data_IF_408959953162
#
_entry.id   IF_408959953162
#
_cell.length_a   1.000
_cell.length_b   1.000
_cell.length_c   1.000
_cell.angle_alpha   90.00
_cell.angle_beta   90.00
_cell.angle_gamma   90.00
#
_symmetry.space_group_name_H-M   'P 1'
#
loop_
_entity.id
_entity.type
_entity.pdbx_description
1 polymer ?
#
# COMPACT_ATOMS: atom_id res chain seq x y z
N UNK A 1 -12.74 -20.12 3.76
CA UNK A 1 -11.38 -20.47 4.57
C UNK A 1 -11.27 -18.73 5.59
N UNK A 2 -11.23 -18.64 6.57
CA UNK A 2 -11.65 -18.15 7.42
C UNK A 2 -11.12 -16.63 7.43
N UNK A 3 -11.95 -15.56 7.81
CA UNK A 3 -10.98 -14.66 7.69
C UNK A 3 -10.00 -14.41 8.95
N UNK A 4 -10.58 -14.92 9.91
CA UNK A 4 -9.38 -14.68 11.31
C UNK A 4 -7.86 -15.46 10.84
N UNK A 5 -8.25 -15.68 10.25
CA UNK A 5 -5.88 -16.29 9.85
C UNK A 5 -5.49 -14.76 8.99
N UNK A 6 -6.41 -14.54 8.33
CA UNK A 6 -5.48 -13.02 7.58
C UNK A 6 -5.28 -11.85 8.74
N UNK A 7 -6.28 -11.66 9.77
CA UNK A 7 -5.85 -10.69 10.59
C UNK A 7 -4.30 -10.75 11.33
N UNK A 8 -3.48 -11.86 11.85
CA UNK A 8 -2.40 -11.53 11.70
C UNK A 8 -1.09 -11.92 11.01
N UNK A 9 -1.92 -12.02 9.51
CA UNK A 9 -0.67 -12.46 8.58
C UNK A 9 0.72 -10.86 8.10
N UNK A 10 1.70 -11.33 8.02
CA UNK A 10 2.75 -9.69 7.96
C UNK A 10 2.18 -8.41 6.37
N UNK A 11 1.55 -9.11 5.97
CA UNK A 11 0.83 -8.49 4.47
C UNK A 11 -0.77 -7.40 5.00
N UNK A 12 -1.19 -8.29 5.80
CA UNK A 12 -2.49 -7.69 6.36
C UNK A 12 -2.12 -6.32 7.37
N UNK A 13 -0.84 -6.74 7.75
CA UNK A 13 -0.36 -5.75 9.50
C UNK A 13 0.01 -4.86 8.54
N UNK A 14 0.94 -4.69 7.53
CA UNK A 14 1.80 -3.74 6.66
C UNK A 14 0.63 -2.89 6.17
N UNK A 15 -0.72 -2.92 5.52
CA UNK A 15 -1.65 -2.43 4.89
C UNK A 15 -2.30 -1.19 6.06
N UNK A 16 -2.75 -2.10 7.45
CA UNK A 16 -2.91 -1.06 8.59
C UNK A 16 -2.22 -0.02 9.07
N UNK A 17 -0.41 -0.69 8.99
CA UNK A 17 0.51 0.15 9.50
C UNK A 17 0.16 1.26 8.33
N UNK A 18 0.22 1.16 6.97
CA UNK A 18 0.66 2.46 5.79
C UNK A 18 -0.78 3.09 6.01
N UNK A 19 -2.45 2.52 6.30
CA UNK A 19 -3.16 3.81 6.50
C UNK A 19 -3.31 4.30 8.00
N UNK A 20 -2.36 3.57 9.10
CA UNK A 20 -2.35 4.66 10.24
C UNK A 20 -1.08 5.60 9.93
N UNK A 21 -0.42 5.53 8.95
CA UNK A 21 0.99 6.11 8.42
C UNK A 21 2.09 6.32 9.85
N UNK A 22 2.15 4.74 9.66
CA UNK A 22 3.30 3.94 10.81
C UNK A 22 4.70 3.76 10.46
N UNK A 23 5.28 4.53 10.06
CA UNK A 23 6.36 4.48 8.70
C UNK A 23 7.95 3.97 9.59
N UNK A 24 7.86 3.39 10.76
CA UNK A 24 8.80 2.94 11.56
C UNK A 24 8.47 1.53 11.12
N UNK A 25 7.16 1.15 11.30
CA UNK A 25 6.72 -0.51 11.42
C UNK A 25 6.72 -0.47 9.81
N UNK A 26 6.15 -0.13 8.78
CA UNK A 26 5.83 0.13 7.51
C UNK A 26 7.37 -0.67 6.83
N UNK A 27 8.52 0.19 7.58
CA UNK A 27 9.92 -0.59 7.54
C UNK A 27 10.13 -1.60 7.91
N UNK A 28 9.95 -1.53 8.97
CA UNK A 28 10.19 -3.26 9.65
C UNK A 28 9.18 -4.33 9.50
N UNK A 29 8.05 -4.22 8.91
CA UNK A 29 7.50 -5.28 8.30
C UNK A 29 8.29 -5.76 6.34
N UNK A 30 8.12 -4.41 5.97
CA UNK A 30 8.76 -4.87 4.22
C UNK A 30 10.15 -5.40 4.51
N UNK A 31 10.74 -5.31 5.21
CA UNK A 31 12.33 -5.64 5.18
C UNK A 31 12.14 -7.33 6.03
N UNK A 32 11.04 -7.23 6.79
CA UNK A 32 10.69 -8.56 7.14
C UNK A 32 9.86 -9.69 6.42
N UNK A 33 9.82 -9.22 5.23
CA UNK A 33 9.36 -9.79 3.92
C UNK A 33 7.95 -9.65 3.85
N UNK A 34 7.35 -9.15 4.71
CA UNK A 34 5.76 -8.73 4.19
C UNK A 34 5.56 -8.36 2.96
N UNK A 35 4.56 -9.25 2.60
CA UNK A 35 4.29 -9.18 0.79
C UNK A 35 3.47 -7.87 0.22
N UNK A 36 4.07 -6.87 0.14
CA UNK A 36 3.50 -5.34 -0.55
C UNK A 36 2.62 -5.88 -1.64
N UNK A 37 2.68 -6.69 -2.46
CA UNK A 37 1.61 -6.58 -3.46
C UNK A 37 0.08 -7.37 -3.42
N UNK A 38 -0.04 -7.58 -1.69
CA UNK A 38 -1.24 -8.26 -1.61
C UNK A 38 -2.07 -7.60 -1.71
N UNK A 39 -3.28 -7.45 -2.38
CA UNK A 39 -4.41 -6.27 -2.13
C UNK A 39 -5.33 -6.77 -1.27
N UNK A 40 -5.76 -5.80 -0.29
CA UNK A 40 -7.10 -5.53 0.75
C UNK A 40 -7.92 -6.73 0.18
N UNK A 41 -8.49 -7.42 1.28
CA UNK A 41 -9.88 -8.39 1.04
C UNK A 41 -11.22 -7.21 0.98
N UNK A 42 -11.33 -6.15 0.10
CA UNK A 42 -12.40 -4.70 0.29
C UNK A 42 -12.74 -4.79 -0.96
N UNK A 43 -13.69 -3.88 -0.93
CA UNK A 43 -14.82 -3.91 -2.41
C UNK A 43 -13.53 -3.28 -3.19
N UNK A 44 -12.25 -2.30 -3.02
CA UNK A 44 -11.51 -2.10 -3.84
C UNK A 44 -10.60 -2.90 -4.41
N UNK A 45 -10.41 -4.21 -3.38
CA UNK A 45 -9.04 -4.71 -3.43
C UNK A 45 -7.36 -4.02 -3.59
N UNK A 46 -7.35 -2.76 -2.57
CA UNK A 46 -6.50 -1.68 -2.35
C UNK A 46 -4.97 -2.31 -1.81
N UNK A 47 -4.09 -2.95 -2.67
CA UNK A 47 -2.90 -3.05 -1.97
C UNK A 47 -1.84 -1.68 -1.53
N UNK A 48 -0.75 -1.86 -0.44
CA UNK A 48 -0.17 -1.00 0.38
C UNK A 48 0.24 0.18 -0.11
N UNK A 49 0.51 0.29 -1.49
CA UNK A 49 0.72 1.29 -2.37
C UNK A 49 -0.09 1.91 -2.73
N UNK A 50 -1.73 1.75 -3.17
CA UNK A 50 -2.81 2.20 -2.95
C UNK A 50 -3.37 3.32 -2.15
N UNK A 51 -3.09 2.35 -0.97
CA UNK A 51 -3.36 3.00 0.17
C UNK A 51 -2.50 4.61 0.55
N UNK A 52 -1.32 4.30 0.43
CA UNK A 52 -0.21 5.32 0.89
C UNK A 52 -0.11 6.29 -0.57
N UNK A 53 -0.87 6.20 -2.23
CA UNK A 53 -0.85 6.79 -2.65
C UNK A 53 -2.45 7.88 -2.83
N UNK A 54 -3.38 6.99 -2.05
CA UNK A 54 -4.48 7.91 -1.97
C UNK A 54 -4.27 8.47 -0.31
N UNK A 55 -3.81 8.40 0.49
CA UNK A 55 -3.22 9.16 1.85
C UNK A 55 -3.83 8.13 2.70
N UNK A 56 -3.07 8.23 3.74
CA UNK A 56 -2.96 7.88 5.05
C UNK A 56 -3.70 8.90 6.52
N UNK A 57 -3.91 8.54 7.57
CA UNK A 57 -4.10 9.17 8.99
C UNK A 57 -2.89 10.15 8.99
N UNK A 58 -1.51 9.89 8.59
CA UNK A 58 -0.74 11.01 8.69
C UNK A 58 -0.20 11.77 7.24
N UNK A 59 -0.97 12.41 6.32
CA UNK A 59 -0.43 12.78 5.09
C UNK A 59 1.45 12.78 4.96
N UNK A 60 1.59 13.55 5.90
CA UNK A 60 2.94 14.03 5.85
C UNK A 60 3.90 13.17 6.09
N UNK A 61 3.71 11.68 5.90
CA UNK A 61 4.81 10.60 5.92
C UNK A 61 4.35 9.73 4.94
N UNK A 62 3.27 10.11 3.66
CA UNK A 62 2.80 9.16 2.84
C UNK A 62 3.94 8.97 1.60
N UNK A 63 4.63 10.25 1.79
CA UNK A 63 5.19 10.00 0.30
C UNK A 63 6.48 9.23 0.88
N UNK A 64 7.54 9.41 2.42
CA UNK A 64 8.04 8.76 2.80
C UNK A 64 7.68 7.13 2.45
N UNK A 65 6.43 6.48 2.85
CA UNK A 65 5.82 5.39 2.60
C UNK A 65 5.75 4.58 1.48
N UNK A 66 5.50 5.58 0.37
CA UNK A 66 5.62 5.55 -0.72
C UNK A 66 6.98 5.04 -1.25
N UNK A 67 8.42 5.71 -1.10
CA UNK A 67 9.31 5.67 -0.99
C UNK A 67 10.07 4.59 -0.64
N UNK A 68 9.36 3.85 0.70
CA UNK A 68 9.58 2.84 1.39
C UNK A 68 9.75 1.16 0.53
N UNK A 69 7.97 1.41 0.26
CA UNK A 69 7.63 0.50 -0.54
C UNK A 69 8.86 0.22 -1.53
N UNK A 70 8.27 0.95 -2.58
CA UNK A 70 9.25 1.03 -3.97
C UNK A 70 10.53 0.70 -4.17
N UNK A 71 11.39 1.39 -3.15
CA UNK A 71 12.87 0.67 -2.73
C UNK A 71 12.51 -0.49 -2.33
N UNK A 72 12.06 -1.08 -1.55
CA UNK A 72 12.11 -3.00 -1.58
C UNK A 72 11.62 -3.06 -2.42
N UNK A 73 10.32 -2.83 -2.92
CA UNK A 73 10.01 -3.41 -4.61
C UNK A 73 11.33 -3.59 -5.57
N UNK A 74 12.06 -2.23 -5.53
CA UNK A 74 13.17 -2.14 -6.29
C UNK A 74 14.18 -3.49 -5.92
N UNK A 75 14.18 -3.82 -4.81
CA UNK A 75 15.30 -4.51 -4.22
C UNK A 75 14.89 -6.21 -4.66
N UNK A 76 13.22 -6.60 -4.59
CA UNK A 76 12.91 -7.39 -4.95
C UNK A 76 12.39 -8.02 -6.38
N UNK A 77 12.81 -6.88 -7.34
CA UNK A 77 12.33 -6.78 -8.63
C UNK A 77 11.14 -6.62 -9.49
N UNK A 78 10.43 -6.45 -8.17
CA UNK A 78 8.94 -6.27 -8.50
C UNK A 78 7.97 -4.96 -8.42
N UNK A 79 9.18 -4.42 -8.59
CA UNK A 79 8.62 -2.95 -9.02
C UNK A 79 7.36 -2.35 -9.86
N UNK A 80 7.37 -2.88 -10.99
CA UNK A 80 6.34 -3.25 -12.58
C UNK A 80 5.04 -3.63 -11.63
N UNK A 81 5.54 -4.55 -10.87
CA UNK A 81 4.16 -5.35 -10.79
C UNK A 81 3.45 -4.68 -9.49
N UNK A 82 3.81 -3.80 -8.64
CA UNK A 82 3.02 -3.22 -7.38
C UNK A 82 2.37 -2.16 -8.26
N UNK A 83 3.54 -1.26 -8.89
CA UNK A 83 2.57 -0.08 -10.18
C UNK A 83 1.31 0.13 -10.73
N UNK A 84 1.33 -1.16 -11.18
CA UNK A 84 0.24 -1.68 -12.12
C UNK A 84 -0.53 -2.49 -11.77
N UNK A 85 -0.60 -2.68 -10.55
CA UNK A 85 -1.79 -3.36 -9.64
C UNK A 85 -2.81 -2.10 -10.07
N UNK A 86 -4.12 -2.68 -10.25
CA UNK A 86 -5.20 -2.04 -10.21
C UNK A 86 -6.59 -2.61 -9.58
N UNK A 87 -6.89 -1.16 -8.90
CA UNK A 87 -7.89 -1.86 -7.86
C UNK A 87 -9.49 -1.92 -8.42
N UNK A 88 -10.40 -2.79 -8.14
CA UNK A 88 -11.08 -3.91 -7.88
C UNK A 88 -12.55 -2.89 -8.42
N UNK A 89 -12.56 -1.19 -8.81
CA UNK A 89 -13.72 -0.65 -9.03
C UNK A 89 -13.67 -0.05 -9.84
N UNK A 90 -12.34 0.78 -10.17
CA UNK A 90 -12.31 1.79 -11.20
C UNK A 90 -10.89 1.47 -12.24
N UNK A 91 -10.34 0.30 -11.72
CA UNK A 91 -9.40 -0.20 -12.44
C UNK A 91 -7.76 1.16 -12.49
N UNK A 92 -7.93 2.11 -11.67
CA UNK A 92 -6.82 2.60 -11.29
C UNK A 92 -5.82 2.09 -10.76
N UNK A 93 -4.99 2.52 -11.06
CA UNK A 93 -3.28 2.05 -10.25
C UNK A 93 -3.35 2.80 -9.23
N UNK A 94 -2.49 2.72 -8.14
CA UNK A 94 -1.64 3.44 -7.31
C UNK A 94 -1.09 5.31 -7.57
N UNK A 95 -0.73 5.30 -8.86
CA UNK A 95 -0.45 6.59 -9.21
C UNK A 95 -1.23 7.59 -9.66
N UNK A 96 -2.16 6.63 -10.81
CA UNK A 96 -3.55 7.24 -10.69
C UNK A 96 -4.19 7.88 -9.51
N UNK A 97 -4.44 6.88 -8.41
CA UNK A 97 -5.40 7.77 -7.38
C UNK A 97 -4.64 8.73 -6.94
N UNK A 98 -2.89 9.00 -6.91
CA UNK A 98 -2.47 10.17 -5.93
C UNK A 98 -2.60 11.22 -7.23
N UNK A 99 -2.94 11.12 -8.05
CA UNK A 99 -3.05 12.32 -9.57
C UNK A 99 -4.62 12.97 -9.15
N UNK A 100 -5.58 11.97 -9.14
CA UNK A 100 -7.22 11.95 -8.66
C UNK A 100 -7.01 12.86 -7.12
N UNK A 101 -6.10 12.51 -5.98
CA UNK A 101 -6.33 13.01 -5.04
C UNK A 101 -5.79 14.16 -4.85
N UNK A 102 -5.09 14.35 -6.17
CA UNK A 102 -3.98 16.25 -5.71
C UNK A 102 -4.85 16.61 -6.99
N UNK A 103 -5.64 16.13 -7.33
CA UNK A 103 -6.74 17.18 -7.81
C UNK A 103 -7.73 17.69 -7.16
N UNK A 104 -8.50 16.72 -6.36
CA UNK A 104 -9.56 16.96 -5.41
C UNK A 104 -9.19 17.90 -4.02
N UNK A 105 -7.71 18.44 -4.46
CA UNK A 105 -7.20 19.32 -3.17
C UNK A 105 -7.05 20.68 -3.66
N UNK A 106 -7.24 20.62 -4.93
CA UNK A 106 -7.10 22.37 -5.77
C UNK A 106 -8.15 22.63 -6.17
#
# INVERSE_FOLDING_TARGET
VDAAAAMGAPDYELRNCVRRGEIAKVKELVKGGADYSVPADTLRAWTPLHIACWGSLKPQVDKEIVEQILLQAKKDGKTNTIIAARDKIDGKTPVELAKERQAELL
#
